data_IF_649405163731
#
_entry.id   IF_649405163731
#
_cell.length_a   1.000
_cell.length_b   1.000
_cell.length_c   1.000
_cell.angle_alpha   90.00
_cell.angle_beta   90.00
_cell.angle_gamma   90.00
#
_symmetry.space_group_name_H-M   'P 1'
#
loop_
_entity.id
_entity.type
_entity.pdbx_description
1 polymer ?
#
# COMPACT_ATOMS: atom_id res chain seq x y z
N UNK A 1 -11.26 -7.51 7.73
CA UNK A 1 -11.03 -5.63 8.16
C UNK A 1 -12.18 -4.80 7.41
N UNK A 2 -12.80 -4.21 7.68
CA UNK A 2 -13.96 -3.50 7.32
C UNK A 2 -12.69 -2.13 7.59
N UNK A 3 -12.50 -1.27 6.80
CA UNK A 3 -11.46 -0.16 7.82
C UNK A 3 -12.17 0.78 8.87
N UNK A 4 -12.67 0.29 9.53
CA UNK A 4 -13.23 0.82 10.84
C UNK A 4 -12.13 1.20 11.90
N UNK A 5 -12.66 2.17 12.39
CA UNK A 5 -11.19 2.31 13.54
C UNK A 5 -11.31 1.00 14.54
N UNK A 6 -10.48 1.21 15.40
CA UNK A 6 -10.46 0.44 16.53
C UNK A 6 -10.29 1.61 17.24
N UNK A 7 -10.89 1.83 18.12
CA UNK A 7 -10.22 2.65 19.36
C UNK A 7 -10.18 1.81 20.59
N UNK A 8 -9.30 2.30 20.65
CA UNK A 8 -7.70 1.61 21.57
C UNK A 8 -6.61 0.75 21.08
N UNK A 9 -5.61 1.41 20.55
CA UNK A 9 -4.28 0.45 20.05
C UNK A 9 -3.95 -0.08 21.34
N UNK A 10 -3.90 -1.63 21.73
CA UNK A 10 -2.81 -2.36 22.05
C UNK A 10 -1.24 -2.48 21.84
N UNK A 11 -0.06 -2.77 22.59
CA UNK A 11 1.39 -2.88 22.31
C UNK A 11 1.09 -4.11 21.26
N UNK A 12 -0.21 -5.06 21.26
CA UNK A 12 0.17 -6.08 20.75
C UNK A 12 -0.62 -5.83 19.13
N UNK A 13 -1.40 -4.84 18.83
CA UNK A 13 -2.00 -4.30 17.62
C UNK A 13 -0.56 -4.13 16.70
N UNK A 14 -0.52 -4.30 15.36
CA UNK A 14 0.66 -4.33 14.40
C UNK A 14 0.73 -3.00 14.08
N UNK A 15 1.44 -1.90 13.63
CA UNK A 15 2.12 -1.34 13.25
C UNK A 15 1.63 -1.69 11.45
N UNK A 16 0.38 -0.45 11.36
CA UNK A 16 -0.18 -1.05 10.05
C UNK A 16 0.44 -0.50 9.04
N UNK A 17 1.08 -0.95 7.96
CA UNK A 17 1.24 -0.14 6.37
C UNK A 17 0.35 -0.58 5.59
N UNK A 18 -0.83 0.60 4.64
CA UNK A 18 -1.21 0.41 3.73
C UNK A 18 -0.23 0.37 2.40
N UNK A 19 -0.51 0.13 1.68
CA UNK A 19 0.11 0.13 0.53
C UNK A 19 -1.08 -0.17 -0.98
N UNK A 20 -0.71 1.10 -1.48
CA UNK A 20 -1.62 1.33 -2.63
C UNK A 20 -0.55 1.25 -4.08
N UNK A 21 -0.68 -0.08 -4.63
CA UNK A 21 0.29 -0.41 -5.39
C UNK A 21 0.52 -1.44 -6.59
N UNK A 22 1.02 -1.76 -7.47
CA UNK A 22 0.38 -2.79 -8.08
C UNK A 22 1.05 -3.91 -7.91
N UNK A 23 0.26 -5.13 -7.90
CA UNK A 23 0.22 -6.62 -7.57
C UNK A 23 1.46 -6.98 -7.90
N UNK A 24 2.44 -6.62 -9.04
CA UNK A 24 3.72 -7.28 -9.68
C UNK A 24 4.74 -6.88 -8.43
N UNK A 25 4.51 -6.26 -8.03
CA UNK A 25 5.51 -5.45 -7.31
C UNK A 25 5.94 -5.73 -5.89
N UNK A 26 4.86 -6.95 -5.86
CA UNK A 26 4.75 -7.38 -3.77
C UNK A 26 6.27 -7.82 -3.64
N UNK A 27 7.03 -8.51 -4.54
CA UNK A 27 8.08 -8.70 -4.57
C UNK A 27 9.36 -8.10 -3.63
N UNK A 28 9.52 -6.76 -4.16
CA UNK A 28 10.14 -5.58 -3.05
C UNK A 28 10.03 -5.76 -1.69
N UNK A 29 9.07 -6.10 -1.55
CA UNK A 29 8.91 -6.06 0.05
C UNK A 29 9.11 -7.27 0.82
N UNK A 30 9.74 -8.51 0.12
CA UNK A 30 10.08 -9.82 0.49
C UNK A 30 11.02 -9.40 1.47
N UNK A 31 11.18 -9.72 2.69
CA UNK A 31 12.00 -9.53 4.12
C UNK A 31 12.67 -10.70 4.50
N UNK A 32 13.65 -10.97 5.33
CA UNK A 32 14.38 -12.08 6.72
C UNK A 32 14.18 -11.39 7.71
N UNK A 33 13.56 -11.74 8.73
CA UNK A 33 12.65 -12.56 8.60
C UNK A 33 11.56 -12.22 7.66
N UNK A 34 10.28 -12.90 6.98
CA UNK A 34 9.00 -12.40 6.18
C UNK A 34 8.43 -11.83 7.38
N UNK A 35 7.95 -10.57 6.59
CA UNK A 35 6.49 -10.19 7.09
C UNK A 35 5.19 -10.39 7.00
N UNK A 36 4.31 -10.30 8.29
CA UNK A 36 3.25 -10.64 7.65
C UNK A 36 2.40 -9.65 6.59
N UNK A 37 1.31 -10.17 5.94
CA UNK A 37 0.67 -9.04 4.69
C UNK A 37 -0.67 -9.15 4.63
N UNK A 38 -1.74 -8.68 4.16
CA UNK A 38 -2.74 -8.92 4.01
C UNK A 38 -3.27 -8.65 2.49
N UNK A 39 -3.80 -9.27 1.71
CA UNK A 39 -4.66 -8.59 0.28
C UNK A 39 -5.87 -8.15 0.80
N UNK A 40 -5.91 -7.25 -0.01
CA UNK A 40 -7.14 -6.59 0.34
C UNK A 40 -7.80 -6.25 -1.53
N UNK A 41 -9.36 -6.78 -1.06
CA UNK A 41 -9.70 -6.82 -2.82
C UNK A 41 -11.24 -5.83 -2.39
N UNK A 42 -11.80 -5.54 -3.23
CA UNK A 42 -12.94 -4.66 -3.89
C UNK A 42 -13.90 -5.86 -3.64
N UNK A 43 -14.94 -5.87 -2.72
CA UNK A 43 -16.29 -6.86 -2.63
C UNK A 43 -17.74 -5.96 -1.74
N UNK A 44 -18.26 -5.68 -3.21
CA UNK A 44 -19.79 -5.21 -2.48
C UNK A 44 -19.83 -3.80 -2.43
N UNK A 45 -18.65 -2.82 -2.55
CA UNK A 45 -18.57 -1.82 -1.85
C UNK A 45 -17.66 -1.55 -0.90
N UNK A 46 -17.24 -3.02 -0.29
CA UNK A 46 -15.83 -2.52 0.39
C UNK A 46 -14.49 -2.42 0.21
N UNK A 47 -13.43 -2.60 0.68
CA UNK A 47 -12.18 -3.21 0.61
C UNK A 47 -12.19 -4.34 1.91
N UNK A 48 -12.11 -5.54 1.50
CA UNK A 48 -12.04 -6.92 2.68
C UNK A 48 -10.88 -7.66 2.06
N UNK A 49 -10.35 -8.23 3.55
CA UNK A 49 -9.09 -9.05 3.41
C UNK A 49 -9.71 -10.31 2.50
N UNK A 50 -8.47 -10.80 1.63
CA UNK A 50 -8.80 -12.00 0.79
C UNK A 50 -9.30 -12.90 1.13
N UNK A 51 -9.54 -14.27 0.95
CA UNK A 51 -9.55 -15.50 1.68
C UNK A 51 -7.62 -16.03 1.52
N UNK A 52 -7.42 -16.59 2.53
CA UNK A 52 -6.08 -16.89 2.67
C UNK A 52 -5.05 -15.78 3.43
N UNK A 53 -5.79 -14.76 3.76
CA UNK A 53 -4.79 -13.74 4.61
C UNK A 53 -5.21 -13.79 6.01
N UNK A 54 -4.46 -13.60 6.46
CA UNK A 54 -3.14 -13.06 6.65
C UNK A 54 -2.26 -14.11 6.15
N UNK A 55 -1.02 -13.94 5.40
CA UNK A 55 0.02 -14.73 5.37
C UNK A 55 1.31 -14.32 5.47
N UNK A 56 2.57 -15.09 5.50
CA UNK A 56 3.79 -14.60 5.47
C UNK A 56 4.17 -13.97 4.28
N UNK A 57 4.92 -13.33 3.77
CA UNK A 57 5.07 -12.57 2.62
C UNK A 57 6.77 -13.15 2.33
N UNK A 58 6.63 -14.12 1.36
CA UNK A 58 7.72 -15.40 1.23
C UNK A 58 8.03 -14.56 -0.50
N UNK A 59 9.15 -15.06 -0.84
CA UNK A 59 9.53 -14.90 -2.16
C UNK A 59 8.58 -15.82 -3.01
N UNK A 60 8.23 -17.20 -2.39
CA UNK A 60 7.26 -18.40 -3.18
C UNK A 60 5.86 -17.24 -3.20
N UNK A 61 5.14 -16.42 -2.35
CA UNK A 61 4.09 -16.23 -2.31
C UNK A 61 3.85 -14.98 -3.21
N UNK A 62 4.87 -13.94 -3.20
CA UNK A 62 5.31 -12.98 -4.29
C UNK A 62 4.97 -13.41 -5.31
N UNK A 63 5.63 -14.61 -5.86
CA UNK A 63 5.55 -14.94 -7.42
C UNK A 63 4.32 -15.75 -7.36
N UNK A 64 3.24 -16.27 -6.54
CA UNK A 64 2.15 -16.23 -6.41
C UNK A 64 1.36 -15.39 -6.97
N UNK A 65 1.49 -14.18 -6.33
CA UNK A 65 0.47 -13.64 -6.34
C UNK A 65 0.44 -12.00 -7.75
N UNK A 66 1.85 -12.24 -8.01
CA UNK A 66 2.42 -11.78 -9.81
C UNK A 66 1.31 -12.71 -10.80
N UNK A 67 0.28 -13.46 -10.13
CA UNK A 67 -0.77 -14.75 -10.98
C UNK A 67 -1.89 -14.32 -11.01
N UNK A 68 -2.23 -12.96 -9.99
CA UNK A 68 -3.42 -12.81 -9.11
C UNK A 68 -3.99 -11.75 -9.85
N UNK A 69 -5.25 -11.55 -10.49
CA UNK A 69 -6.02 -10.43 -11.60
C UNK A 69 -6.67 -10.07 -10.89
N UNK A 70 -6.86 -8.74 -10.34
CA UNK A 70 -7.93 -8.03 -9.75
C UNK A 70 -8.84 -7.05 -10.70
N UNK A 71 -9.98 -7.70 -10.52
CA UNK A 71 -10.46 -6.30 -11.24
C UNK A 71 -10.30 -4.90 -10.24
N UNK A 72 -9.91 -3.77 -10.73
CA UNK A 72 -9.81 -2.52 -9.56
C UNK A 72 -10.61 -1.55 -10.33
N UNK A 73 -11.07 -0.62 -9.24
CA UNK A 73 -12.06 0.61 -9.84
C UNK A 73 -11.38 1.45 -9.07
N UNK A 74 -10.73 2.49 -9.43
CA UNK A 74 -9.88 3.62 -8.99
C UNK A 74 -10.63 4.48 -8.44
N UNK A 75 -12.08 4.80 -8.44
CA UNK A 75 -13.46 5.24 -7.70
C UNK A 75 -13.57 4.69 -6.34
N UNK A 76 -13.33 3.91 -6.53
CA UNK A 76 -14.03 2.83 -5.74
C UNK A 76 -12.75 2.81 -4.21
N UNK A 77 -11.26 2.74 -4.88
CA UNK A 77 -10.19 2.61 -4.05
C UNK A 77 -10.55 4.30 -3.41
N UNK A 78 -10.36 5.13 -4.22
CA UNK A 78 -10.50 6.62 -3.84
C UNK A 78 -11.63 6.76 -2.41
N UNK A 79 -12.61 5.99 -2.77
CA UNK A 79 -13.85 6.00 -1.90
C UNK A 79 -13.30 5.31 -0.39
N UNK A 80 -12.71 4.17 -0.38
CA UNK A 80 -12.60 3.71 0.64
C UNK A 80 -11.39 4.09 1.17
N UNK A 81 -10.17 4.49 0.55
CA UNK A 81 -9.25 5.96 1.60
C UNK A 81 -10.13 7.16 1.97
N UNK A 82 -11.32 7.50 1.86
CA UNK A 82 -11.39 8.66 2.19
C UNK A 82 -12.33 8.34 3.67
N UNK A 83 -12.69 7.13 3.78
CA UNK A 83 -13.21 6.20 4.78
C UNK A 83 -12.05 6.05 6.03
N UNK A 84 -10.97 6.20 5.28
CA UNK A 84 -10.02 5.76 6.65
C UNK A 84 -9.69 6.28 7.87
N UNK A 85 -10.97 5.54 8.70
CA UNK A 85 -10.73 6.32 10.46
C UNK A 85 -9.87 5.62 11.11
N UNK A 86 -8.72 6.06 11.00
CA UNK A 86 -7.13 6.25 12.56
C UNK A 86 -7.17 5.05 12.45
N UNK A 87 -6.97 4.39 11.54
CA UNK A 87 -7.00 2.69 11.50
C UNK A 87 -5.43 2.17 10.89
N UNK A 88 -4.47 3.34 10.27
CA UNK A 88 -3.53 2.79 9.28
C UNK A 88 -2.30 3.83 9.73
N UNK A 89 -1.44 3.30 10.31
CA UNK A 89 0.17 3.94 10.50
C UNK A 89 0.91 4.54 9.56
N UNK A 90 1.04 3.82 8.56
CA UNK A 90 2.01 4.47 7.44
C UNK A 90 0.62 4.16 5.92
N UNK A 91 1.17 5.20 5.25
CA UNK A 91 0.61 4.80 3.71
C UNK A 91 1.76 4.72 2.72
N UNK A 92 1.78 3.90 1.57
CA UNK A 92 2.90 3.79 1.15
C UNK A 92 2.10 4.11 -0.68
N UNK A 93 2.19 4.78 -1.28
CA UNK A 93 1.71 5.31 -2.61
C UNK A 93 2.55 4.81 -3.88
N UNK A 94 2.63 3.44 -4.54
CA UNK A 94 3.59 3.09 -5.55
C UNK A 94 3.10 3.85 -6.88
N UNK A 95 4.03 5.04 -7.21
CA UNK A 95 4.07 5.65 -8.67
C UNK A 95 4.50 4.63 -9.62
N UNK A 96 3.89 3.59 -10.06
CA UNK A 96 3.90 2.73 -11.74
C UNK A 96 3.09 3.33 -12.22
N UNK A 97 4.16 3.33 -13.65
CA UNK A 97 3.41 4.11 -14.65
C UNK A 97 2.51 5.11 -15.00
N UNK A 98 2.71 6.38 -13.86
CA UNK A 98 2.47 7.21 -13.54
C UNK A 98 0.95 7.76 -12.84
N UNK A 99 0.58 5.77 -12.41
CA UNK A 99 -0.88 6.13 -11.82
C UNK A 99 -0.98 6.32 -9.94
N UNK A 100 0.28 6.82 -9.96
CA UNK A 100 0.07 7.07 -8.54
C UNK A 100 0.14 8.36 -8.29
N UNK A 101 0.04 9.41 -8.71
CA UNK A 101 -0.19 10.91 -9.12
C UNK A 101 -1.49 11.40 -8.70
N UNK A 102 -2.45 10.39 -9.60
CA UNK A 102 -4.27 10.66 -9.70
C UNK A 102 -4.48 10.45 -8.06
N UNK A 103 -4.29 9.11 -7.68
CA UNK A 103 -4.71 8.55 -6.18
C UNK A 103 -3.83 9.48 -5.36
N UNK A 104 -2.62 10.07 -5.80
CA UNK A 104 -1.99 10.78 -4.51
C UNK A 104 -3.07 11.91 -4.21
N UNK A 105 -3.35 12.72 -5.33
CA UNK A 105 -4.31 13.98 -5.57
C UNK A 105 -5.46 13.74 -4.71
N UNK A 106 -6.36 12.57 -4.54
CA UNK A 106 -7.38 12.40 -3.87
C UNK A 106 -7.56 12.02 -2.72
N UNK A 107 -6.34 11.56 -2.04
CA UNK A 107 -6.30 11.52 -0.54
C UNK A 107 -7.08 12.99 0.13
N UNK A 108 -7.61 12.89 1.58
CA UNK A 108 -7.60 13.53 2.45
C UNK A 108 -6.12 14.29 2.86
N UNK A 109 -5.96 15.25 3.12
CA UNK A 109 -4.45 16.00 3.07
C UNK A 109 -4.36 15.55 4.92
N UNK A 110 -5.13 15.09 5.89
CA UNK A 110 -4.98 14.27 7.02
C UNK A 110 -4.26 13.05 7.04
N UNK A 111 -4.09 12.33 5.95
CA UNK A 111 -3.78 11.22 5.72
C UNK A 111 -2.73 11.21 4.87
N UNK A 112 -2.01 12.59 4.65
CA UNK A 112 -0.84 12.91 3.72
C UNK A 112 0.19 13.43 4.55
N UNK A 113 0.15 13.77 5.87
CA UNK A 113 1.56 14.29 6.61
C UNK A 113 2.72 13.35 6.96
N UNK A 114 2.92 13.00 7.78
CA UNK A 114 4.35 12.35 7.95
C UNK A 114 4.55 11.10 8.04
N UNK A 115 2.71 10.34 7.87
CA UNK A 115 2.46 9.58 7.87
C UNK A 115 2.09 8.38 6.61
N UNK A 116 2.72 9.56 5.09
CA UNK A 116 2.47 8.81 3.94
C UNK A 116 4.20 8.98 3.16
N UNK A 117 4.45 8.22 2.29
CA UNK A 117 5.61 8.05 1.11
C UNK A 117 4.68 7.93 -0.36
N UNK A 118 5.60 8.04 -1.05
CA UNK A 118 5.29 7.85 -2.21
C UNK A 118 6.67 7.05 -2.84
N UNK A 119 6.37 5.79 -3.07
CA UNK A 119 7.53 4.85 -3.51
C UNK A 119 7.18 5.03 -5.50
N UNK A 120 8.91 4.43 -5.87
CA UNK A 120 8.83 4.78 -7.19
C UNK A 120 9.96 4.10 -7.26
N UNK A 121 10.03 2.80 -8.99
CA UNK A 121 11.25 2.12 -9.82
C UNK A 121 12.57 3.02 -9.21
N UNK A 122 12.65 3.37 -10.46
CA UNK A 122 14.45 4.28 -10.93
C UNK A 122 13.92 6.01 -10.71
N UNK A 123 12.81 5.92 -11.30
CA UNK A 123 12.80 7.67 -11.15
C UNK A 123 11.15 8.23 -11.00
N UNK A 124 11.25 9.40 -10.74
CA UNK A 124 10.00 9.93 -9.92
C UNK A 124 9.82 11.20 -10.60
N UNK A 125 9.94 11.57 -11.91
CA UNK A 125 9.81 12.98 -12.87
C UNK A 125 8.92 13.73 -11.66
N UNK A 126 7.55 12.98 -11.49
CA UNK A 126 6.42 14.09 -10.92
C UNK A 126 6.85 14.45 -9.43
N UNK A 127 7.57 14.42 -8.67
CA UNK A 127 7.96 14.42 -7.76
C UNK A 127 7.51 16.32 -6.96
N UNK A 128 7.94 16.96 -8.02
CA UNK A 128 7.28 18.25 -7.70
C UNK A 128 6.16 18.56 -7.66
N UNK A 129 4.97 17.99 -8.14
CA UNK A 129 3.71 17.57 -8.06
C UNK A 129 3.23 17.01 -7.17
N UNK A 130 3.59 15.77 -6.58
CA UNK A 130 3.88 15.30 -5.01
C UNK A 130 3.55 16.07 -3.87
N UNK A 131 4.97 16.79 -4.00
CA UNK A 131 5.45 17.96 -2.87
C UNK A 131 4.28 18.78 -3.01
N UNK A 132 3.86 19.43 -4.16
CA UNK A 132 2.49 20.49 -4.09
C UNK A 132 1.35 19.99 -3.43
N UNK A 133 1.27 18.89 -3.62
CA UNK A 133 0.47 18.00 -3.05
C UNK A 133 0.58 17.52 -0.99
N UNK A 134 1.75 17.74 -1.13
CA UNK A 134 1.77 17.64 0.00
C UNK A 134 3.00 17.12 0.63
N UNK A 135 3.10 16.36 0.30
CA UNK A 135 3.81 14.76 0.49
C UNK A 135 5.57 14.88 0.48
N UNK A 136 6.39 14.41 1.70
CA UNK A 136 7.16 14.81 1.78
C UNK A 136 8.79 13.69 1.89
N UNK A 137 7.95 12.54 1.82
CA UNK A 137 8.96 11.67 1.82
C UNK A 137 8.71 10.50 0.35
N UNK A 138 10.00 10.46 -0.10
CA UNK A 138 10.17 9.49 -1.26
C UNK A 138 10.93 8.84 -1.17
N UNK A 139 11.08 7.32 -1.53
CA UNK A 139 12.18 7.02 -1.44
C UNK A 139 11.94 5.51 -2.97
N UNK A 140 12.98 4.91 -2.95
CA UNK A 140 12.94 3.74 -4.23
C UNK A 140 12.10 2.44 -3.43
N UNK A 141 11.20 1.95 -4.16
CA UNK A 141 10.50 0.99 -4.02
C UNK A 141 11.37 -0.31 -3.29
N UNK A 142 12.54 -0.77 -3.49
CA UNK A 142 13.52 -1.77 -3.30
C UNK A 142 13.95 -1.44 -1.74
N UNK A 143 13.47 0.27 -1.31
CA UNK A 143 13.93 0.39 0.12
C UNK A 143 12.98 0.36 0.76
N UNK A 144 11.55 0.46 0.33
CA UNK A 144 10.21 0.63 1.00
C UNK A 144 10.37 -0.32 1.92
N UNK A 145 10.04 -1.65 2.53
CA UNK A 145 10.13 -2.63 3.62
C UNK A 145 11.24 -1.92 4.78
N UNK A 146 12.56 -1.43 4.13
CA UNK A 146 13.61 -1.36 5.49
C UNK A 146 13.13 -0.12 5.74
N UNK A 147 12.89 0.85 5.30
CA UNK A 147 12.14 2.42 5.73
C UNK A 147 11.19 2.03 6.33
N UNK A 148 10.09 0.89 6.75
CA UNK A 148 9.51 1.30 7.80
C UNK A 148 9.66 0.44 8.73
N UNK A 149 10.69 0.00 9.01
CA UNK A 149 11.46 -0.49 10.29
C UNK A 149 11.43 0.51 11.52
N UNK A 150 11.84 2.04 11.16
CA UNK A 150 12.15 2.57 11.70
C UNK A 150 10.85 3.11 12.52
N UNK A 151 9.86 3.73 11.82
CA UNK A 151 8.88 3.99 11.91
C UNK A 151 7.97 3.20 12.98
N UNK A 152 7.88 1.84 12.74
CA UNK A 152 7.29 0.45 13.40
C UNK A 152 8.34 0.50 14.81
N UNK A 153 9.82 0.38 14.87
CA UNK A 153 10.35 -0.08 16.50
C UNK A 153 10.27 1.26 17.20
N UNK A 154 10.04 3.06 16.33
CA UNK A 154 9.90 4.01 17.16
C UNK A 154 8.29 3.80 17.77
N UNK A 155 7.43 3.05 17.53
CA UNK A 155 6.57 2.47 17.83
C UNK A 155 5.90 1.54 18.64
N UNK A 156 7.30 0.26 18.65
CA UNK A 156 7.69 -0.85 19.16
C UNK A 156 6.25 -1.82 18.80
N UNK A 157 5.96 -1.66 17.13
CA UNK A 157 4.79 -3.11 16.86
C UNK A 157 5.56 -3.52 16.17
N UNK A 158 5.14 -4.72 15.33
CA UNK A 158 5.59 -5.42 14.55
C UNK A 158 4.83 -4.56 13.61
N UNK A 159 5.20 -4.88 12.25
CA UNK A 159 4.92 -4.47 11.00
C UNK A 159 3.97 -5.58 10.34
N UNK A 160 2.97 -4.92 10.12
CA UNK A 160 2.13 -5.90 9.24
C UNK A 160 1.48 -4.88 7.76
N UNK A 161 1.67 -5.69 6.81
CA UNK A 161 1.38 -4.60 5.14
C UNK A 161 -0.26 -5.44 4.95
N UNK A 162 -0.80 -4.06 4.31
CA UNK A 162 -1.49 -4.47 3.60
C UNK A 162 -1.95 -4.17 2.19
N UNK A 163 -2.31 -4.70 1.35
CA UNK A 163 -1.90 -4.18 -0.06
C UNK A 163 -3.59 -4.21 -0.30
N UNK A 164 -3.53 -3.16 -1.19
CA UNK A 164 -4.50 -2.65 -2.24
C UNK A 164 -3.92 -2.67 -3.57
N UNK A 165 -4.83 -3.47 -4.65
CA UNK A 165 -4.04 -3.15 -5.85
C UNK A 165 -4.80 -2.12 -6.16
N UNK A 166 -4.09 -1.32 -7.06
CA UNK A 166 -4.26 0.22 -7.74
C UNK A 166 -4.45 -0.09 -9.54
N UNK A 167 -3.48 -1.24 -9.94
CA UNK A 167 -3.68 -1.82 -11.68
C UNK A 167 -4.25 -2.63 -12.19
N UNK A 168 -5.67 -2.49 -12.52
CA UNK A 168 -6.16 -3.65 -13.63
C UNK A 168 -5.31 -4.04 -14.68
N UNK A 169 -4.66 -4.61 -14.99
CA UNK A 169 -4.77 -5.54 -16.37
C UNK A 169 -5.57 -5.28 -17.38
N UNK A 170 -5.12 -4.72 -18.39
CA UNK A 170 -6.35 -4.63 -19.10
C UNK A 170 -5.66 -3.85 -20.86
N UNK A 171 -5.97 -3.77 -21.55
CA UNK A 171 -5.50 -3.58 -22.93
C UNK A 171 -4.63 -2.44 -23.35
N UNK A 172 -4.82 -1.25 -22.22
CA UNK A 172 -4.68 -0.04 -22.03
C UNK A 172 -3.32 -0.16 -20.67
N UNK A 173 -2.96 -0.72 -19.67
CA UNK A 173 -2.02 -1.23 -18.50
C UNK A 173 -1.29 -2.45 -18.99
N UNK A 174 -1.44 -3.26 -19.76
CA UNK A 174 -0.63 -4.52 -20.06
C UNK A 174 0.66 -3.92 -20.64
N UNK A 175 1.52 -4.38 -20.18
CA UNK A 175 2.87 -4.65 -20.67
C UNK A 175 3.03 -6.23 -20.46
N UNK A 176 3.19 -6.68 -21.60
CA UNK A 176 3.71 -8.43 -21.90
C UNK A 176 5.16 -8.03 -21.46
N UNK A 177 5.93 -9.19 -20.67
CA UNK A 177 7.41 -8.91 -20.58
C UNK A 177 7.84 -8.69 -21.86
#
# INVERSE_FOLDING_TARGET
>A
MTLQAKDSQSSDDPFTVLILDNEVTVSEFVMSPPLSWSRLTEQQGACRIAEGYPSLLTAEQARFEMKNWDQVSLPAIVRHLKELKGGVDYLLIGNNAGQGLPLARSLPESIIDNHAAIIYGVSLPEIKEYEKSGYRTFFRRSEAASRLFEPATGAGRPVSLFFINTIQHNELNYHDP
#
